data_IF_824377611270
#
_entry.id   IF_824377611270
#
_cell.length_a   1.000
_cell.length_b   1.000
_cell.length_c   1.000
_cell.angle_alpha   90.00
_cell.angle_beta   90.00
_cell.angle_gamma   90.00
#
_symmetry.space_group_name_H-M   'P 1'
#
loop_
_entity.id
_entity.type
_entity.pdbx_description
1 polymer ?
#
# COMPACT_ATOMS: atom_id res chain seq x y z
N UNK A 1 -1.60 1.59 5.80
CA UNK A 1 -2.06 2.34 4.53
C UNK A 1 -4.21 2.55 4.21
N UNK A 2 -4.30 1.24 4.51
CA UNK A 2 -5.97 1.23 3.88
C UNK A 2 -6.67 2.48 3.89
N UNK A 3 -6.82 2.59 5.33
CA UNK A 3 -7.31 4.39 5.82
C UNK A 3 -7.51 5.15 4.78
N UNK A 4 -5.98 5.34 4.26
CA UNK A 4 -5.49 6.55 3.61
C UNK A 4 -5.74 6.20 2.25
N UNK A 5 -6.09 5.39 1.88
CA UNK A 5 -6.63 4.72 0.49
C UNK A 5 -8.23 5.09 0.41
N UNK A 6 -9.12 5.02 1.31
CA UNK A 6 -10.35 5.41 1.31
C UNK A 6 -10.45 7.45 1.61
N UNK A 7 -9.43 8.05 2.63
CA UNK A 7 -9.53 9.47 2.98
C UNK A 7 -8.89 10.13 1.36
N UNK A 8 -7.64 9.51 0.88
CA UNK A 8 -7.28 10.42 0.13
C UNK A 8 -8.40 10.39 -1.80
N UNK A 9 -8.83 9.74 -1.72
CA UNK A 9 -9.82 9.89 -2.55
C UNK A 9 -10.67 10.86 -2.70
N UNK A 10 -11.44 10.65 -1.50
CA UNK A 10 -12.32 11.80 -1.40
C UNK A 10 -12.00 13.21 -0.85
N UNK A 11 -10.65 13.24 -0.62
CA UNK A 11 -9.31 14.80 -0.93
C UNK A 11 -9.64 15.29 -2.29
N UNK A 12 -9.51 14.04 -3.41
CA UNK A 12 -9.36 14.36 -4.34
C UNK A 12 -10.76 14.61 -5.54
N UNK A 13 -11.61 14.40 -4.76
CA UNK A 13 -12.78 14.56 -5.52
C UNK A 13 -13.78 15.18 -5.29
N UNK A 14 -13.21 16.08 -3.99
CA UNK A 14 -14.25 16.98 -3.73
C UNK A 14 -15.48 16.35 -2.72
N UNK A 15 -15.17 15.13 -2.27
CA UNK A 15 -15.79 14.12 -1.28
C UNK A 15 -16.74 13.72 -2.41
N UNK A 16 -16.83 13.40 -3.11
CA UNK A 16 -17.46 12.62 -4.16
C UNK A 16 -17.58 11.00 -3.49
N UNK A 17 -18.43 10.31 -2.74
CA UNK A 17 -18.36 9.11 -1.98
C UNK A 17 -18.38 8.02 -3.38
N UNK A 18 -18.81 8.30 -4.67
CA UNK A 18 -19.33 7.73 -5.87
C UNK A 18 -18.60 6.60 -6.09
N UNK A 19 -17.25 6.72 -5.92
CA UNK A 19 -15.83 5.97 -6.45
C UNK A 19 -15.82 5.09 -5.16
N UNK A 20 -15.67 5.77 -4.41
CA UNK A 20 -15.73 5.09 -2.82
C UNK A 20 -16.35 3.72 -2.60
N UNK A 21 -17.60 3.98 -2.75
CA UNK A 21 -18.60 3.19 -3.06
C UNK A 21 -18.90 2.10 -3.98
N UNK A 22 -18.49 2.54 -4.62
CA UNK A 22 -18.85 1.61 -5.86
C UNK A 22 -17.34 0.83 -6.76
N UNK A 23 -16.62 1.31 -6.07
CA UNK A 23 -14.89 0.98 -6.60
C UNK A 23 -14.15 0.09 -5.46
N UNK A 24 -13.75 -1.29 -5.38
CA UNK A 24 -12.90 -1.75 -5.00
C UNK A 24 -11.45 -0.50 -4.47
N UNK A 25 -11.03 -0.51 -3.58
CA UNK A 25 -9.93 0.56 -2.73
C UNK A 25 -8.56 -0.39 -3.58
N UNK A 26 -8.52 -1.37 -3.76
CA UNK A 26 -7.31 -1.92 -4.47
C UNK A 26 -7.56 -1.36 -6.24
N UNK A 27 -8.61 -1.24 -6.86
CA UNK A 27 -8.83 -0.71 -8.12
C UNK A 27 -8.82 0.70 -8.32
N UNK A 28 -9.39 1.23 -6.90
CA UNK A 28 -9.40 2.54 -6.60
C UNK A 28 -7.57 2.99 -6.66
N UNK A 29 -7.32 2.74 -5.79
CA UNK A 29 -5.79 3.65 -4.98
C UNK A 29 -4.89 1.86 -5.75
N UNK A 30 -4.63 1.39 -6.34
CA UNK A 30 -3.44 0.24 -6.46
C UNK A 30 -2.56 0.40 -6.05
N UNK A 31 -1.87 -1.03 -5.45
CA UNK A 31 -0.44 -1.41 -5.00
C UNK A 31 0.22 -1.41 -5.89
N UNK A 32 1.86 -0.50 -6.17
CA UNK A 32 2.24 -0.63 -7.23
C UNK A 32 3.34 -1.53 -7.45
N UNK A 33 3.24 -2.65 -6.25
CA UNK A 33 3.97 -3.52 -5.60
C UNK A 33 3.39 -4.78 -6.49
N UNK A 34 1.86 -5.02 -6.47
CA UNK A 34 1.02 -6.18 -6.84
C UNK A 34 0.67 -6.07 -8.26
N UNK A 35 0.59 -7.32 -9.07
CA UNK A 35 0.57 -7.98 -10.37
C UNK A 35 -0.67 -7.21 -10.95
N UNK A 36 -1.49 -7.06 -10.63
CA UNK A 36 -2.83 -6.25 -10.78
C UNK A 36 -2.28 -4.67 -11.16
N UNK A 37 -0.80 -4.07 -11.15
CA UNK A 37 -1.00 -2.77 -11.18
C UNK A 37 -0.96 -2.80 -12.83
N UNK A 38 -0.34 -3.94 -13.49
CA UNK A 38 0.26 -3.99 -14.38
C UNK A 38 -1.24 -3.70 -15.90
N UNK A 39 -1.97 -4.87 -15.17
CA UNK A 39 -3.53 -4.53 -15.77
C UNK A 39 -4.41 -3.62 -15.84
N UNK A 40 -3.80 -2.59 -15.17
CA UNK A 40 -4.91 -1.61 -14.56
C UNK A 40 -4.43 -0.57 -15.80
N UNK A 41 -3.84 -0.52 -16.53
CA UNK A 41 -3.58 0.47 -17.61
C UNK A 41 -3.23 1.92 -16.92
N UNK A 42 -2.14 1.71 -15.34
CA UNK A 42 -2.06 2.83 -14.45
C UNK A 42 -1.84 4.35 -15.33
N UNK A 43 -1.10 4.08 -16.39
CA UNK A 43 -0.23 5.39 -16.64
C UNK A 43 -1.74 5.89 -17.50
N UNK A 44 -2.78 5.38 -18.09
CA UNK A 44 -4.32 5.59 -18.97
C UNK A 44 -4.99 6.53 -18.22
N UNK A 45 -4.38 6.62 -16.90
CA UNK A 45 -5.71 6.92 -15.59
C UNK A 45 -6.02 8.64 -15.79
N UNK A 46 -7.00 9.12 -15.86
CA UNK A 46 -7.11 10.47 -15.77
C UNK A 46 -6.14 11.21 -14.24
N UNK A 47 -5.57 12.53 -14.73
CA UNK A 47 -4.88 13.05 -13.16
C UNK A 47 -5.89 13.67 -12.31
N UNK A 48 -5.86 13.58 -11.45
CA UNK A 48 -4.61 13.28 -10.68
C UNK A 48 -4.94 12.14 -10.39
N UNK A 49 -3.57 10.86 -9.88
CA UNK A 49 -3.65 9.38 -10.26
C UNK A 49 -3.13 9.16 -8.56
N UNK A 50 -3.58 8.72 -7.87
CA UNK A 50 -3.25 7.88 -6.71
C UNK A 50 -3.10 6.69 -6.67
N UNK A 51 -1.50 6.26 -5.93
CA UNK A 51 -1.32 4.70 -5.81
C UNK A 51 -0.94 4.88 -4.58
N UNK A 52 -0.83 3.48 -4.26
CA UNK A 52 0.07 3.12 -2.77
C UNK A 52 1.09 2.22 -3.00
N UNK A 53 2.01 2.35 -2.19
CA UNK A 53 3.28 1.24 -2.08
C UNK A 53 4.25 1.44 -0.79
N UNK A 54 4.48 0.09 -0.89
CA UNK A 54 5.47 -0.20 0.60
C UNK A 54 6.79 0.28 0.19
N UNK A 55 6.89 0.27 -1.39
CA UNK A 55 8.38 0.17 -1.63
C UNK A 55 9.30 1.16 -0.93
N UNK A 56 10.73 1.07 -0.82
CA UNK A 56 11.28 2.26 -0.15
C UNK A 56 11.90 3.14 -1.04
N UNK A 57 12.29 4.45 -1.11
CA UNK A 57 12.09 5.47 -1.51
C UNK A 57 13.37 5.05 -2.78
N UNK A 58 14.64 4.22 -2.45
CA UNK A 58 15.61 3.88 -3.09
C UNK A 58 14.92 2.89 -4.27
N UNK A 59 14.34 2.36 -4.11
CA UNK A 59 13.47 1.52 -4.82
C UNK A 59 12.58 2.34 -6.29
N UNK A 60 12.16 3.28 -5.61
CA UNK A 60 11.39 3.90 -7.18
C UNK A 60 12.32 4.14 -8.21
N UNK A 61 11.41 4.50 -9.19
CA UNK A 61 11.77 4.39 -10.72
C UNK A 61 12.44 5.76 -11.04
N UNK A 62 13.52 5.97 -12.05
CA UNK A 62 13.60 7.55 -12.72
C UNK A 62 12.78 8.27 -12.45
N UNK A 63 11.62 8.11 -12.97
CA UNK A 63 10.78 8.74 -13.58
C UNK A 63 10.00 9.73 -11.99
N UNK A 64 10.02 8.63 -10.75
CA UNK A 64 9.74 8.92 -9.97
C UNK A 64 10.53 10.23 -9.51
N UNK A 65 11.82 10.47 -9.33
CA UNK A 65 12.84 11.31 -8.98
C UNK A 65 13.03 12.51 -9.98
N UNK A 66 12.45 12.29 -11.24
CA UNK A 66 11.92 13.30 -12.29
C UNK A 66 10.69 14.57 -11.93
N UNK A 67 9.74 13.58 -11.68
CA UNK A 67 8.41 14.36 -11.55
C UNK A 67 8.23 15.07 -10.20
N UNK A 68 8.57 13.93 -8.85
CA UNK A 68 8.84 14.74 -7.49
C UNK A 68 7.36 14.49 -7.49
N UNK A 69 6.74 13.34 -7.34
CA UNK A 69 4.70 13.17 -7.06
C UNK A 69 5.20 14.02 -5.63
N UNK A 70 3.81 14.03 -5.09
CA UNK A 70 3.36 14.35 -3.65
C UNK A 70 3.68 12.65 -2.97
N UNK A 71 3.64 12.52 -1.68
CA UNK A 71 3.71 11.61 -1.22
C UNK A 71 3.35 11.98 0.05
N UNK A 72 2.58 11.18 0.41
CA UNK A 72 1.99 10.75 2.07
C UNK A 72 2.52 9.27 2.63
N UNK A 73 3.26 9.78 3.60
CA UNK A 73 4.02 8.66 3.90
C UNK A 73 3.24 8.19 5.59
N UNK A 74 3.03 6.84 6.04
CA UNK A 74 2.21 6.44 7.20
C UNK A 74 3.20 5.96 7.65
N UNK A 75 4.02 6.22 9.14
CA UNK A 75 4.47 5.61 9.95
C UNK A 75 4.04 5.31 11.21
N UNK A 76 3.98 3.77 12.04
CA UNK A 76 3.61 3.33 12.87
C UNK A 76 4.76 3.10 13.62
N UNK A 77 4.35 2.78 15.03
CA UNK A 77 4.79 2.61 16.04
C UNK A 77 5.32 1.09 15.72
N UNK A 78 6.93 0.47 15.65
CA UNK A 78 7.26 -0.96 14.52
C UNK A 78 7.16 -2.18 15.88
N UNK A 79 6.53 -1.87 16.76
CA UNK A 79 6.12 -2.77 17.96
C UNK A 79 4.82 -3.11 17.91
N UNK A 80 3.85 -1.81 17.12
CA UNK A 80 2.30 -2.26 16.80
C UNK A 80 2.41 -2.77 15.27
N UNK A 81 3.30 -2.48 14.32
CA UNK A 81 3.61 -2.88 12.92
C UNK A 81 3.71 -4.55 13.40
N UNK A 82 4.39 -4.73 14.00
CA UNK A 82 5.17 -6.54 14.35
C UNK A 82 3.80 -6.87 14.87
N UNK A 83 2.89 -7.04 15.61
CA UNK A 83 1.72 -7.17 16.39
C UNK A 83 1.00 -7.46 14.75
N UNK A 84 0.62 -6.70 14.52
CA UNK A 84 -0.52 -5.95 13.22
C UNK A 84 0.26 -6.97 11.90
N UNK A 85 1.44 -7.81 11.63
CA UNK A 85 2.01 -8.28 10.34
C UNK A 85 1.49 -9.46 10.98
N UNK A 86 2.55 -10.36 12.25
CA UNK A 86 2.24 -11.24 12.64
C UNK A 86 0.84 -11.78 12.64
N UNK A 87 -0.47 -11.43 12.70
CA UNK A 87 -1.77 -11.86 12.77
C UNK A 87 -1.84 -11.62 10.79
N UNK A 88 -1.62 -10.88 10.52
CA UNK A 88 -1.97 -10.69 8.49
C UNK A 88 -1.11 -11.78 8.35
N UNK A 89 0.60 -12.38 8.33
CA UNK A 89 0.97 -13.29 7.95
C UNK A 89 0.11 -14.68 8.50
N UNK A 90 -0.64 -14.73 9.44
CA UNK A 90 -0.94 -15.76 9.80
C UNK A 90 -3.01 -15.91 8.87
N UNK A 91 -3.23 -14.92 8.46
CA UNK A 91 -4.99 -14.98 7.64
C UNK A 91 -4.61 -14.58 6.08
N UNK A 92 -3.36 -14.17 5.70
CA UNK A 92 -3.30 -14.21 4.22
C UNK A 92 -2.46 -15.31 3.62
N UNK A 93 -3.36 -16.03 3.02
CA UNK A 93 -3.34 -17.32 2.20
C UNK A 93 -2.08 -17.33 1.24
N UNK A 94 -1.87 -16.46 0.80
CA UNK A 94 -0.44 -16.03 -0.30
C UNK A 94 0.62 -15.34 0.57
N UNK A 95 0.89 -15.38 2.09
CA UNK A 95 2.19 -15.09 3.22
C UNK A 95 2.22 -16.50 3.28
N UNK A 96 3.71 -16.47 3.80
CA UNK A 96 4.37 -17.61 4.34
C UNK A 96 3.48 -17.52 5.74
N UNK A 97 3.65 -18.65 6.47
CA UNK A 97 3.33 -19.26 7.61
C UNK A 97 4.51 -18.52 8.43
N UNK A 98 3.51 -17.33 9.51
CA UNK A 98 4.54 -16.45 10.42
C UNK A 98 5.31 -17.23 11.52
N UNK A 99 4.66 -19.08 11.55
CA UNK A 99 5.32 -19.31 12.86
C UNK A 99 5.08 -19.02 14.40
N UNK A 100 5.54 -19.52 14.95
CA UNK A 100 5.77 -18.86 16.66
C UNK A 100 6.10 -17.23 16.64
N UNK A 101 5.44 -16.45 18.02
CA UNK A 101 5.54 -15.06 17.57
C UNK A 101 7.35 -15.18 18.05
N UNK A 102 8.34 -15.53 18.37
CA UNK A 102 9.63 -15.55 18.90
C UNK A 102 10.37 -15.73 17.48
N UNK A 103 9.95 -16.83 16.51
CA UNK A 103 10.22 -16.94 15.39
C UNK A 103 10.24 -15.62 14.43
N UNK A 104 9.09 -15.02 14.22
CA UNK A 104 8.25 -13.29 13.63
C UNK A 104 9.58 -12.72 13.83
N UNK A 105 9.34 -12.26 15.55
CA UNK A 105 10.65 -11.35 16.15
C UNK A 105 11.68 -11.47 15.41
N UNK A 106 12.29 -12.44 15.28
CA UNK A 106 13.73 -12.62 14.89
C UNK A 106 13.38 -12.37 13.20
N UNK A 107 12.18 -13.01 12.53
CA UNK A 107 12.24 -12.88 10.92
C UNK A 107 12.36 -10.91 10.78
N UNK A 108 11.28 -10.52 11.78
CA UNK A 108 10.95 -9.24 11.57
C UNK A 108 12.15 -8.03 11.92
N UNK A 109 12.96 -8.22 12.76
CA UNK A 109 14.13 -7.90 12.90
C UNK A 109 15.26 -7.46 12.63
N UNK A 110 15.31 -8.48 11.38
CA UNK A 110 16.32 -8.98 10.47
C UNK A 110 15.46 -8.62 9.28
N UNK A 111 14.30 -8.38 8.53
CA UNK A 111 14.16 -7.78 7.74
C UNK A 111 13.98 -9.01 5.94
N UNK A 112 13.30 -10.36 7.19
CA UNK A 112 12.94 -11.21 6.59
C UNK A 112 11.60 -12.01 5.89
#
# INVERSE_FOLDING_TARGET
TTWLQEVVPLIVSDGDLTTVLTVPNWDRVPWLEEHRAILLNLEQRPSPRVFATHFHHSMMNESYFKIKPRVLYVMRNPKDVFTSSFYYYGMASYLVNPGTQDEFMEKFLNGK
#
